data_IF_285144886777
#
_entry.id   IF_285144886777
#
_cell.length_a   1.000
_cell.length_b   1.000
_cell.length_c   1.000
_cell.angle_alpha   90.00
_cell.angle_beta   90.00
_cell.angle_gamma   90.00
#
_symmetry.space_group_name_H-M   'P 1'
#
loop_
_entity.id
_entity.type
_entity.pdbx_description
1 polymer ?
#
# COMPACT_ATOMS: atom_id res chain seq x y z
N UNK A 1 -4.93 24.35 -7.95
CA UNK A 1 -5.09 23.26 -7.24
C UNK A 1 -3.95 23.05 -6.66
N UNK A 2 -4.37 23.06 -5.26
CA UNK A 2 -3.28 22.75 -4.48
C UNK A 2 -3.63 21.12 -4.62
N UNK A 3 -2.24 20.45 -4.91
CA UNK A 3 -2.48 18.90 -4.59
C UNK A 3 -2.20 18.59 -3.39
N UNK A 4 -3.19 17.82 -3.01
CA UNK A 4 -3.01 17.59 -1.30
C UNK A 4 -2.08 16.94 -0.60
N UNK A 5 -1.31 17.41 0.18
CA UNK A 5 0.15 17.04 1.04
C UNK A 5 -1.06 15.16 1.85
N UNK A 6 -0.76 14.41 1.16
CA UNK A 6 -1.14 12.84 1.84
C UNK A 6 -0.18 13.06 3.10
N UNK A 7 -0.19 12.62 4.19
CA UNK A 7 0.21 12.84 5.25
C UNK A 7 0.85 11.06 5.32
N UNK A 8 1.62 11.00 4.68
CA UNK A 8 1.65 9.07 4.54
C UNK A 8 1.93 8.21 5.50
N UNK A 9 2.58 8.97 6.65
CA UNK A 9 3.40 8.01 7.52
C UNK A 9 2.07 7.91 8.61
N UNK A 10 0.67 8.37 8.54
CA UNK A 10 -0.21 8.53 9.41
C UNK A 10 -1.26 7.33 8.78
N UNK A 11 -1.42 7.39 7.43
CA UNK A 11 -2.42 6.69 6.61
C UNK A 11 -1.69 5.77 6.11
N UNK A 12 -0.33 5.29 5.77
CA UNK A 12 0.15 4.16 4.91
C UNK A 12 1.28 3.64 6.16
N UNK A 13 1.45 2.82 6.25
CA UNK A 13 2.80 1.65 6.65
C UNK A 13 3.01 0.76 5.79
N UNK A 14 4.04 0.24 5.60
CA UNK A 14 4.53 -0.43 5.48
C UNK A 14 6.00 -1.32 5.09
N UNK A 15 6.40 -2.35 4.80
CA UNK A 15 7.92 -2.89 4.93
C UNK A 15 7.86 -3.12 3.74
N UNK A 16 9.01 -3.32 2.55
CA UNK A 16 9.36 -3.62 1.65
C UNK A 16 11.18 -3.96 1.12
N UNK A 17 11.49 -5.07 1.11
CA UNK A 17 12.76 -5.31 0.62
C UNK A 17 12.85 -6.89 -0.11
N UNK A 18 12.77 -6.25 -1.65
CA UNK A 18 12.73 -7.37 -2.42
C UNK A 18 13.55 -8.63 -2.07
N UNK A 19 12.70 -9.98 -2.46
CA UNK A 19 12.98 -11.27 -2.09
C UNK A 19 12.88 -12.06 -0.50
N UNK A 20 12.38 -11.12 0.24
CA UNK A 20 12.23 -10.94 1.50
C UNK A 20 11.10 -10.46 2.11
N UNK A 21 10.30 -9.74 2.24
CA UNK A 21 9.10 -9.39 2.64
C UNK A 21 8.83 -8.10 2.03
N UNK A 22 7.62 -8.29 1.47
CA UNK A 22 7.12 -6.79 0.91
C UNK A 22 5.27 -6.96 1.34
N UNK A 23 4.72 -5.69 1.87
CA UNK A 23 3.80 -4.92 2.47
C UNK A 23 2.88 -3.91 2.63
N UNK A 24 2.10 -3.35 2.14
CA UNK A 24 1.71 -2.16 2.42
C UNK A 24 0.44 -2.26 2.98
N UNK A 25 -0.01 -1.60 4.28
CA UNK A 25 -1.11 -1.28 4.79
C UNK A 25 -1.59 0.35 4.82
N UNK A 26 -2.80 0.15 4.00
CA UNK A 26 -3.19 1.50 3.50
C UNK A 26 -4.71 1.81 5.20
N UNK A 27 -4.28 2.64 5.72
CA UNK A 27 -5.03 2.54 7.26
C UNK A 27 -6.59 2.95 6.92
N UNK A 28 -6.89 4.39 5.60
CA UNK A 28 -7.73 5.09 5.55
C UNK A 28 -8.81 4.30 4.94
N UNK A 29 -8.52 3.13 4.25
CA UNK A 29 -9.33 2.07 3.31
C UNK A 29 -9.30 0.58 3.96
N UNK A 30 -8.54 0.44 5.47
CA UNK A 30 -8.56 -1.24 5.67
C UNK A 30 -7.88 -2.20 4.85
N UNK A 31 -7.42 -1.52 4.50
CA UNK A 31 -6.77 -2.10 2.77
C UNK A 31 -5.57 -2.68 3.26
N UNK A 32 -5.16 -4.00 3.07
CA UNK A 32 -3.31 -4.36 2.63
C UNK A 32 -3.26 -4.49 1.58
N UNK A 33 -2.22 -4.47 0.87
CA UNK A 33 -1.63 -4.86 -0.58
C UNK A 33 -0.37 -5.83 -0.11
N UNK A 34 -0.27 -7.21 -0.44
CA UNK A 34 0.70 -7.78 0.21
C UNK A 34 0.52 -8.73 1.14
N UNK A 35 1.32 -9.49 1.23
CA UNK A 35 1.54 -9.95 2.98
C UNK A 35 2.56 -10.68 3.69
N UNK A 36 3.85 -10.19 3.04
CA UNK A 36 4.71 -10.93 3.58
C UNK A 36 5.50 -10.81 4.98
N UNK A 37 6.08 -11.76 5.13
CA UNK A 37 6.74 -12.16 6.33
C UNK A 37 6.79 -10.61 7.44
N UNK A 38 6.85 -11.26 8.52
CA UNK A 38 6.69 -10.18 9.79
C UNK A 38 5.91 -9.17 10.19
N UNK A 39 5.01 -8.87 9.31
CA UNK A 39 3.77 -8.29 9.11
C UNK A 39 2.98 -8.03 9.84
N UNK A 40 2.99 -9.13 10.97
CA UNK A 40 1.82 -9.41 12.16
C UNK A 40 2.44 -8.60 13.70
N UNK A 41 4.47 -8.66 13.30
CA UNK A 41 4.69 -8.41 13.97
C UNK A 41 5.20 -6.54 14.39
N UNK A 42 4.84 -6.48 12.80
CA UNK A 42 5.16 -4.83 12.53
C UNK A 42 4.09 -3.79 12.96
N UNK A 43 2.89 -4.47 12.43
CA UNK A 43 1.39 -3.74 12.94
C UNK A 43 0.96 -4.09 14.22
N UNK A 44 1.49 -5.22 15.20
CA UNK A 44 0.68 -5.46 16.34
C UNK A 44 -0.61 -5.24 16.06
N UNK A 45 -1.24 -4.47 16.80
CA UNK A 45 -2.87 -4.60 17.21
C UNK A 45 -3.76 -4.04 16.10
N UNK A 46 -2.39 -3.15 15.05
CA UNK A 46 -3.05 -2.29 13.75
C UNK A 46 -3.55 -3.70 12.72
N UNK A 47 -3.24 -4.98 12.67
CA UNK A 47 -3.71 -5.79 12.04
C UNK A 47 -5.38 -6.55 12.24
N UNK A 48 -5.92 -6.41 13.82
CA UNK A 48 -7.22 -6.27 13.76
C UNK A 48 -8.03 -5.36 12.48
N UNK A 49 -7.58 -3.80 12.63
CA UNK A 49 -7.79 -3.02 11.58
C UNK A 49 -8.02 -3.33 9.94
N UNK A 50 -7.09 -4.21 9.85
CA UNK A 50 -7.55 -4.73 7.92
C UNK A 50 -9.22 -5.43 7.82
N UNK A 51 -9.89 -5.32 6.52
CA UNK A 51 -10.67 -5.65 5.96
C UNK A 51 -10.71 -6.42 4.58
N UNK A 52 -9.82 -6.17 4.20
CA UNK A 52 -9.39 -6.58 2.63
C UNK A 52 -8.10 -6.48 2.26
N UNK A 53 -7.76 -7.60 2.10
CA UNK A 53 -5.92 -7.98 1.39
C UNK A 53 -6.50 -8.39 -0.13
N UNK A 54 -5.22 -7.55 -0.72
CA UNK A 54 -5.30 -7.75 -2.06
C UNK A 54 -3.42 -8.67 -2.75
N UNK A 55 -3.42 -9.78 -2.56
CA UNK A 55 -2.09 -10.42 -3.18
C UNK A 55 -1.73 -9.76 -4.65
N UNK A 56 -0.83 -9.35 -4.84
CA UNK A 56 -0.58 -9.15 -6.57
C UNK A 56 0.03 -10.45 -6.95
N UNK A 57 0.62 -11.52 -6.69
CA UNK A 57 1.14 -12.41 -6.64
C UNK A 57 1.78 -13.28 -5.24
N UNK A 58 1.78 -14.74 -5.53
CA UNK A 58 2.00 -15.66 -5.21
C UNK A 58 3.19 -16.34 -5.27
N UNK A 59 4.44 -15.00 -4.98
CA UNK A 59 5.70 -15.42 -4.35
C UNK A 59 5.83 -14.83 -2.45
N UNK A 60 6.58 -15.96 -2.10
CA UNK A 60 6.63 -16.26 -0.66
C UNK A 60 6.48 -14.69 0.03
N UNK A 61 7.72 -13.93 -0.68
CA UNK A 61 8.03 -12.44 0.27
C UNK A 61 6.78 -11.77 0.07
N UNK A 62 5.42 -11.96 -0.43
CA UNK A 62 4.14 -11.45 -0.42
C UNK A 62 3.32 -12.27 -0.03
N UNK A 63 3.47 -13.21 0.49
CA UNK A 63 2.12 -13.89 1.24
C UNK A 63 2.41 -14.76 2.39
N UNK A 64 3.96 -14.61 2.46
CA UNK A 64 4.08 -15.93 4.03
C UNK A 64 3.50 -15.18 4.86
N UNK A 65 3.73 -13.99 5.44
CA UNK A 65 3.07 -13.39 6.63
C UNK A 65 1.35 -13.81 6.91
N UNK A 66 1.00 -13.92 5.83
CA UNK A 66 -0.74 -14.87 5.47
C UNK A 66 -1.03 -15.49 6.90
N UNK A 67 -0.02 -16.51 7.27
CA UNK A 67 -0.24 -17.61 8.16
C UNK A 67 -0.63 -17.37 9.46
N UNK A 68 0.71 -16.29 9.64
CA UNK A 68 0.72 -15.43 11.36
C UNK A 68 -0.56 -14.29 11.55
N UNK A 69 -0.66 -13.65 10.43
CA UNK A 69 -1.71 -12.06 10.33
C UNK A 69 -2.92 -13.01 10.69
N UNK A 70 -3.60 -14.31 10.43
CA UNK A 70 -5.09 -14.95 10.78
C UNK A 70 -4.48 -15.21 11.66
N UNK A 71 -4.05 -16.32 12.25
CA UNK A 71 -3.29 -16.49 13.33
C UNK A 71 -3.59 -15.72 14.84
N UNK A 72 -2.92 -14.21 14.43
CA UNK A 72 -3.21 -13.37 15.34
C UNK A 72 -4.20 -12.88 15.43
N UNK A 73 -5.39 -12.53 13.96
CA UNK A 73 -6.67 -11.99 14.11
C UNK A 73 -7.62 -13.33 14.98
N UNK A 74 -7.31 -14.43 14.38
CA UNK A 74 -8.09 -15.43 15.40
C UNK A 74 -8.20 -15.63 17.26
N UNK A 75 -6.65 -15.50 17.49
CA UNK A 75 -6.57 -15.38 18.87
C UNK A 75 -6.61 -14.51 19.68
N UNK A 76 -6.79 -13.15 18.94
CA UNK A 76 -6.34 -11.64 19.60
C UNK A 76 -7.68 -11.41 19.90
N UNK A 77 -7.74 -10.54 20.98
CA UNK A 77 -9.08 -9.79 21.78
C UNK A 77 -9.56 -8.16 20.72
N UNK A 78 -9.43 -8.71 19.19
CA UNK A 78 -9.45 -7.85 18.05
C UNK A 78 -11.33 -7.31 18.01
N UNK A 79 -11.88 -7.12 17.01
CA UNK A 79 -13.45 -6.95 16.34
C UNK A 79 -13.40 -7.82 15.41
N UNK A 80 -13.87 -9.45 16.31
CA UNK A 80 -14.44 -10.25 15.79
C UNK A 80 -15.71 -10.48 14.62
N UNK A 81 -16.25 -9.63 14.97
CA UNK A 81 -17.36 -9.68 13.68
C UNK A 81 -17.08 -8.95 12.49
N UNK A 82 -15.96 -8.41 12.10
CA UNK A 82 -15.71 -8.10 10.98
C UNK A 82 -15.15 -8.85 9.94
N UNK A 83 -15.44 -9.67 8.76
CA UNK A 83 -15.26 -10.58 7.60
C UNK A 83 -13.82 -9.94 7.28
N UNK A 84 -13.07 -10.81 6.72
CA UNK A 84 -11.54 -10.51 6.28
C UNK A 84 -12.01 -11.01 4.85
N UNK A 85 -11.29 -9.78 4.09
CA UNK A 85 -11.79 -10.57 2.40
C UNK A 85 -10.50 -10.87 1.99
N UNK A 86 -9.95 -11.89 1.15
CA UNK A 86 -8.22 -11.79 0.47
C UNK A 86 -8.72 -12.03 -0.83
N UNK A 87 -8.48 -11.09 -1.48
CA UNK A 87 -8.36 -11.36 -3.10
C UNK A 87 -6.77 -11.46 -3.90
N UNK A 88 -7.11 -12.42 -4.43
CA UNK A 88 -5.92 -12.88 -4.94
C UNK A 88 -5.33 -13.73 -6.47
N UNK A 89 -4.40 -13.31 -7.58
CA UNK A 89 -4.87 -13.78 -8.72
C UNK A 89 -5.48 -15.21 -9.18
N UNK A 90 -6.10 -15.59 -9.82
CA UNK A 90 -6.93 -16.98 -10.14
C UNK A 90 -5.62 -17.57 -10.63
N UNK A 91 -6.04 -19.14 -10.20
CA UNK A 91 -5.26 -20.39 -10.37
C UNK A 91 -3.60 -19.90 -10.35
N UNK A 92 -3.67 -19.33 -8.78
CA UNK A 92 -2.25 -19.27 -8.26
C UNK A 92 -2.42 -20.47 -7.15
N UNK A 93 -1.16 -21.17 -7.27
CA UNK A 93 -0.85 -22.34 -6.95
C UNK A 93 -0.36 -22.29 -5.54
N UNK A 94 0.61 -21.46 -4.98
CA UNK A 94 1.01 -21.62 -3.48
C UNK A 94 0.17 -20.90 -3.08
N UNK A 95 -0.77 -19.72 -3.28
CA UNK A 95 -1.74 -19.16 -2.87
C UNK A 95 -3.12 -20.31 -2.34
N UNK A 96 -3.41 -21.22 -3.07
CA UNK A 96 -4.65 -22.09 -2.61
C UNK A 96 -3.56 -23.51 -1.81
N UNK A 97 -2.63 -23.26 -2.02
CA UNK A 97 -1.88 -24.39 -0.85
C UNK A 97 -1.90 -23.52 0.84
N UNK A 98 -1.43 -22.33 0.55
CA UNK A 98 -1.70 -21.41 2.32
C UNK A 98 -3.34 -21.64 2.54
N UNK A 99 -4.35 -21.04 1.55
CA UNK A 99 -6.02 -21.10 1.59
C UNK A 99 -5.84 -22.48 2.41
N UNK A 100 -5.69 -23.83 1.89
CA UNK A 100 -5.86 -25.19 2.09
C UNK A 100 -5.03 -25.28 3.55
N UNK A 101 -4.14 -24.70 3.56
CA UNK A 101 -3.38 -25.37 5.02
C UNK A 101 -4.16 -24.14 6.29
N UNK A 102 -4.77 -23.31 5.95
CA UNK A 102 -5.14 -22.49 7.25
C UNK A 102 -6.54 -23.27 7.31
N UNK A 103 -7.26 -23.72 6.28
CA UNK A 103 -8.75 -24.22 6.54
C UNK A 103 -8.56 -25.63 7.37
N UNK A 104 -7.22 -26.29 6.72
CA UNK A 104 -6.92 -27.32 7.49
C UNK A 104 -6.55 -27.59 9.38
N UNK A 105 -5.89 -25.97 9.36
CA UNK A 105 -5.31 -26.11 10.76
C UNK A 105 -6.25 -25.08 11.46
N UNK A 106 -7.21 -24.22 10.82
CA UNK A 106 -7.78 -23.51 11.86
C UNK A 106 -9.36 -23.85 11.43
N UNK A 107 -9.81 -24.94 12.01
CA UNK A 107 -11.47 -25.22 12.17
C UNK A 107 -12.60 -24.11 12.78
N UNK A 108 -11.89 -23.06 13.84
CA UNK A 108 -13.37 -22.34 14.34
C UNK A 108 -12.35 -20.93 14.67
N UNK A 109 -12.53 -20.35 13.40
CA UNK A 109 -11.75 -19.32 13.57
C UNK A 109 -12.98 -18.26 13.88
N UNK A 110 -12.54 -17.67 14.70
CA UNK A 110 -13.49 -16.48 15.60
C UNK A 110 -14.32 -15.28 14.58
N UNK A 111 -13.77 -15.19 13.07
CA UNK A 111 -13.89 -14.03 12.21
C UNK A 111 -14.49 -14.76 10.68
N UNK A 112 -15.35 -14.74 9.73
CA UNK A 112 -15.06 -14.56 8.77
C UNK A 112 -14.11 -14.50 7.65
N UNK A 113 -13.37 -15.82 7.17
CA UNK A 113 -12.14 -15.67 6.33
C UNK A 113 -12.86 -16.02 4.64
N UNK A 114 -13.24 -14.79 4.18
CA UNK A 114 -13.13 -15.14 2.30
C UNK A 114 -12.28 -15.12 1.19
N UNK A 115 -12.08 -15.86 0.58
CA UNK A 115 -11.10 -15.99 -0.14
C UNK A 115 -11.79 -15.48 -1.69
N UNK A 116 -11.43 -14.60 -2.15
CA UNK A 116 -11.80 -14.34 -3.40
C UNK A 116 -10.97 -14.02 -4.92
N UNK A 117 -10.65 -15.46 -5.53
CA UNK A 117 -9.89 -15.29 -6.87
C UNK A 117 -10.35 -14.32 -8.06
N UNK A 118 -9.46 -13.32 -8.26
CA UNK A 118 -9.25 -12.40 -9.13
C UNK A 118 -9.19 -12.56 -10.62
N UNK A 119 -9.21 -11.40 -11.51
CA UNK A 119 -8.82 -11.35 -12.39
C UNK A 119 -7.79 -10.34 -12.88
N UNK A 120 -8.11 -9.40 -13.91
CA UNK A 120 -7.38 -8.48 -14.13
C UNK A 120 -8.68 -7.29 -14.97
N UNK A 121 -9.16 -6.40 -14.29
CA UNK A 121 -9.80 -5.57 -15.56
C UNK A 121 -11.51 -5.74 -14.13
N UNK A 122 -11.39 -6.71 -12.91
CA UNK A 122 -12.14 -6.30 -12.15
C UNK A 122 -12.87 -5.37 -10.84
N UNK A 123 -13.67 -5.18 -11.14
CA UNK A 123 -14.07 -3.97 -9.94
C UNK A 123 -14.71 -4.62 -8.84
N UNK A 124 -13.80 -4.24 -8.00
CA UNK A 124 -14.61 -4.88 -6.48
C UNK A 124 -15.00 -3.34 -5.47
N UNK A 125 -15.94 -3.13 -4.98
CA UNK A 125 -16.64 -2.31 -3.92
C UNK A 125 -16.34 -2.29 -2.91
N UNK A 126 -16.28 -0.52 -2.30
CA UNK A 126 -16.03 -0.84 -1.00
C UNK A 126 -17.49 -1.44 -0.53
N UNK A 127 -17.51 -1.52 1.16
CA UNK A 127 -19.12 -1.62 1.50
C UNK A 127 -19.10 -0.65 2.70
N UNK A 128 -18.52 0.77 2.03
CA UNK A 128 -18.93 2.27 2.92
C UNK A 128 -20.58 2.78 2.57
N UNK A 129 -21.12 2.00 1.49
CA UNK A 129 -22.73 2.70 1.33
C UNK A 129 -22.92 3.24 0.38
N UNK A 130 -21.72 3.96 -0.01
CA UNK A 130 -21.43 5.35 -1.02
C UNK A 130 -21.51 4.92 -2.05
N UNK A 131 -20.86 3.73 -3.12
CA UNK A 131 -20.63 2.80 -3.87
C UNK A 131 -19.57 3.99 -4.70
N UNK A 132 -19.06 4.93 -4.21
CA UNK A 132 -18.18 6.07 -5.00
C UNK A 132 -16.41 5.61 -4.73
N UNK A 133 -16.07 4.76 -3.96
CA UNK A 133 -14.80 4.29 -4.07
C UNK A 133 -15.36 2.36 -4.60
N UNK A 134 -14.11 2.02 -5.27
CA UNK A 134 -13.79 0.76 -5.59
C UNK A 134 -12.35 0.45 -6.34
N UNK A 135 -12.21 -0.65 -5.61
CA UNK A 135 -10.49 -1.30 -6.36
C UNK A 135 -10.81 -1.87 -7.24
N UNK A 136 -10.25 -1.59 -8.83
CA UNK A 136 -10.01 -1.91 -9.97
C UNK A 136 -8.41 -2.58 -9.83
N UNK A 137 -8.65 -4.18 -10.52
CA UNK A 137 -7.73 -4.79 -11.00
C UNK A 137 -7.30 -4.62 -12.40
N UNK A 138 -5.76 -4.34 -12.36
CA UNK A 138 -4.88 -4.45 -13.64
C UNK A 138 -3.66 -5.42 -13.71
N UNK A 139 -3.53 -6.02 -14.47
CA UNK A 139 -2.27 -7.08 -15.01
C UNK A 139 -0.82 -6.15 -15.05
N UNK A 140 -0.08 -6.99 -14.54
CA UNK A 140 1.08 -6.56 -14.76
C UNK A 140 1.90 -7.22 -15.34
N UNK A 141 3.12 -6.92 -15.72
CA UNK A 141 4.26 -7.90 -16.22
C UNK A 141 5.42 -8.71 -15.13
N UNK A 142 5.35 -9.51 -14.24
CA UNK A 142 5.79 -10.23 -13.49
C UNK A 142 6.62 -11.84 -14.09
N UNK A 143 5.47 -12.34 -14.00
CA UNK A 143 5.98 -13.82 -14.43
C UNK A 143 5.28 -13.93 -15.81
N UNK A 144 5.84 -14.73 -16.99
CA UNK A 144 5.17 -15.50 -18.13
C UNK A 144 4.21 -16.71 -17.69
N UNK A 145 4.25 -17.24 -16.36
CA UNK A 145 3.67 -18.21 -16.24
C UNK A 145 2.78 -17.92 -15.64
N UNK A 146 2.14 -17.18 -14.46
CA UNK A 146 1.37 -16.73 -13.27
C UNK A 146 0.81 -15.33 -13.57
N UNK A 147 -0.30 -15.49 -12.84
CA UNK A 147 -1.03 -14.16 -13.42
C UNK A 147 -0.60 -13.12 -12.34
N UNK A 148 0.32 -11.93 -12.39
CA UNK A 148 0.31 -10.97 -11.50
C UNK A 148 -0.47 -9.66 -11.82
N UNK A 149 -1.52 -9.06 -10.76
CA UNK A 149 -1.82 -7.77 -10.51
C UNK A 149 -1.45 -7.24 -9.73
N UNK A 150 -1.68 -6.09 -10.39
CA UNK A 150 -2.01 -4.34 -9.90
C UNK A 150 -3.01 -3.93 -9.35
N UNK A 151 -3.62 -2.99 -8.49
CA UNK A 151 -4.82 -2.60 -7.95
C UNK A 151 -4.70 -1.01 -7.73
N UNK A 152 -5.70 -0.21 -8.70
CA UNK A 152 -6.35 1.05 -8.29
C UNK A 152 -7.15 1.12 -7.67
N UNK A 153 -7.47 2.05 -6.29
CA UNK A 153 -8.23 2.48 -5.54
C UNK A 153 -8.82 3.81 -6.24
N UNK A 154 -10.30 3.34 -6.65
CA UNK A 154 -10.69 4.72 -7.59
C UNK A 154 -12.04 5.18 -7.15
N UNK A 155 -11.79 6.53 -7.30
CA UNK A 155 -13.28 7.28 -6.96
C UNK A 155 -13.63 7.72 -7.82
N UNK A 156 -15.20 7.88 -7.57
CA UNK A 156 -16.37 8.34 -8.11
C UNK A 156 -16.43 9.65 -8.09
N UNK A 157 -16.02 10.81 -8.67
CA UNK A 157 -16.18 11.97 -8.58
C UNK A 157 -17.02 12.85 -9.54
N UNK A 158 -16.87 14.07 -9.14
CA UNK A 158 -17.70 14.79 -10.28
C UNK A 158 -16.93 16.24 -10.23
N UNK A 159 -17.06 16.88 -11.71
CA UNK A 159 -16.75 17.94 -11.60
C UNK A 159 -17.61 19.09 -12.87
N UNK A 160 -17.53 20.29 -12.57
CA UNK A 160 -18.45 21.04 -13.68
C UNK A 160 -17.57 20.79 -15.29
N UNK A 161 -18.80 20.69 -16.32
CA UNK A 161 -18.67 20.38 -17.77
C UNK A 161 -17.82 21.59 -17.95
N UNK A 162 -16.94 21.80 -19.24
CA UNK A 162 -15.81 22.65 -19.78
C UNK A 162 -16.97 24.05 -19.81
N UNK A 163 -18.19 24.26 -20.38
CA UNK A 163 -19.17 25.23 -20.47
C UNK A 163 -19.70 26.31 -19.41
N UNK A 164 -19.46 25.23 -17.84
CA UNK A 164 -19.79 25.78 -16.66
C UNK A 164 -18.61 26.65 -15.96
N UNK A 165 -17.27 26.05 -16.40
CA UNK A 165 -15.73 26.25 -16.05
C UNK A 165 -15.57 27.60 -15.81
N UNK A 166 -15.45 28.19 -14.39
CA UNK A 166 -15.23 29.48 -14.78
C UNK A 166 -16.62 30.57 -14.46
N UNK A 167 -17.01 30.17 -14.76
CA UNK A 167 -18.80 31.07 -14.67
C UNK A 167 -18.47 31.73 -12.99
N UNK A 168 -19.48 32.20 -12.97
CA UNK A 168 -20.13 32.72 -11.49
C UNK A 168 -20.69 32.05 -10.51
N UNK A 169 -20.33 31.46 -9.34
CA UNK A 169 -21.32 30.79 -8.75
C UNK A 169 -22.68 30.88 -8.77
N UNK A 170 -23.13 31.82 -8.68
CA UNK A 170 -24.73 32.20 -8.68
C UNK A 170 -25.05 31.87 -9.86
N UNK A 171 -24.40 31.75 -11.60
CA UNK A 171 -25.04 31.39 -12.50
C UNK A 171 -25.12 30.05 -12.33
N UNK A 172 -24.13 29.11 -12.30
CA UNK A 172 -24.29 28.16 -11.76
C UNK A 172 -25.52 27.34 -10.44
N UNK A 173 -25.50 27.78 -9.93
CA UNK A 173 -26.57 27.54 -9.36
C UNK A 173 -27.49 27.60 -9.63
N UNK A 174 -27.98 28.91 -10.58
CA UNK A 174 -29.32 28.78 -11.30
C UNK A 174 -29.48 27.51 -12.20
N UNK A 175 -28.44 27.23 -13.12
CA UNK A 175 -28.38 26.05 -13.62
C UNK A 175 -28.77 25.29 -13.57
N UNK A 176 -28.11 24.59 -12.13
CA UNK A 176 -28.22 23.64 -11.17
C UNK A 176 -30.01 23.64 -11.06
N UNK A 177 -30.46 24.79 -10.39
CA UNK A 177 -31.78 24.68 -10.01
C UNK A 177 -32.95 24.58 -10.98
N UNK A 178 -32.12 25.16 -12.84
CA UNK A 178 -32.93 24.71 -13.57
C UNK A 178 -33.09 23.76 -14.48
N UNK A 179 -31.60 23.36 -14.52
CA UNK A 179 -31.60 22.09 -15.57
C UNK A 179 -30.86 20.53 -14.54
N UNK A 180 -30.89 20.59 -13.66
CA UNK A 180 -30.48 19.68 -12.54
C UNK A 180 -28.93 19.49 -12.89
N UNK A 181 -28.27 18.93 -12.05
CA UNK A 181 -27.03 18.57 -11.16
C UNK A 181 -25.89 18.10 -12.66
N UNK A 182 -26.70 16.66 -13.25
CA UNK A 182 -26.35 16.30 -13.97
C UNK A 182 -25.90 17.14 -15.50
N UNK A 183 -27.14 17.90 -15.56
CA UNK A 183 -26.87 18.95 -16.91
C UNK A 183 -25.26 19.95 -16.79
N UNK A 184 -24.93 19.90 -15.67
CA UNK A 184 -24.28 21.25 -14.90
C UNK A 184 -23.03 20.19 -14.79
N UNK A 185 -22.92 19.19 -14.54
CA UNK A 185 -21.91 18.46 -14.07
C UNK A 185 -21.27 17.19 -14.57
N UNK A 186 -20.64 16.62 -14.71
CA UNK A 186 -19.80 15.48 -15.48
C UNK A 186 -19.42 14.58 -14.33
N UNK A 187 -19.87 13.44 -14.37
CA UNK A 187 -18.88 12.64 -13.60
C UNK A 187 -17.39 11.94 -13.99
N UNK A 188 -16.47 11.37 -13.13
CA UNK A 188 -15.25 10.94 -13.79
C UNK A 188 -14.55 10.26 -12.59
N UNK A 189 -14.03 9.11 -13.15
CA UNK A 189 -12.79 8.47 -12.38
C UNK A 189 -11.82 8.90 -11.72
N UNK A 190 -11.76 9.04 -10.61
CA UNK A 190 -9.98 9.25 -10.20
C UNK A 190 -9.43 8.44 -9.60
N UNK A 191 -8.18 7.65 -10.04
CA UNK A 191 -7.61 7.07 -9.25
C UNK A 191 -6.94 7.54 -8.36
N UNK A 192 -7.07 7.18 -7.07
CA UNK A 192 -6.66 8.09 -6.09
C UNK A 192 -5.25 7.05 -5.44
N UNK A 193 -5.32 5.99 -5.14
CA UNK A 193 -3.90 5.38 -4.92
C UNK A 193 -3.81 4.26 -6.00
N UNK A 194 -2.32 3.80 -6.37
CA UNK A 194 -1.87 2.48 -7.44
C UNK A 194 -0.78 1.53 -6.44
N UNK A 195 -1.40 0.46 -6.27
CA UNK A 195 -0.42 -0.36 -5.66
C UNK A 195 -0.07 -1.78 -7.28
N UNK A 196 1.20 -1.08 -7.77
CA UNK A 196 1.73 -1.96 -8.74
C UNK A 196 2.19 -3.38 -8.53
N UNK A 197 2.45 -4.24 -7.07
CA UNK A 197 2.90 -5.29 -6.80
C UNK A 197 4.71 -5.23 -7.95
N UNK A 198 5.37 -6.28 -7.87
CA UNK A 198 6.47 -6.86 -8.72
C UNK A 198 5.63 -6.88 -10.45
N UNK A 199 6.17 -5.89 -10.82
CA UNK A 199 6.35 -5.76 -12.26
C UNK A 199 7.36 -4.84 -13.24
N UNK A 200 7.87 -5.46 -14.36
CA UNK A 200 8.16 -4.45 -15.59
C UNK A 200 7.40 -3.20 -15.61
N UNK A 201 7.70 -1.86 -16.13
CA UNK A 201 7.56 -0.73 -15.85
C UNK A 201 5.66 -1.04 -16.10
N UNK A 202 4.98 -0.23 -15.29
CA UNK A 202 3.16 -0.58 -15.55
C UNK A 202 2.94 0.26 -16.40
N UNK A 203 2.65 -0.02 -17.65
CA UNK A 203 1.41 0.38 -18.71
C UNK A 203 1.34 1.91 -18.06
N UNK A 204 1.79 3.14 -18.55
CA UNK A 204 1.11 4.52 -18.28
C UNK A 204 -0.59 4.58 -17.70
N UNK A 205 -1.73 3.98 -19.00
CA UNK A 205 -2.43 3.97 -19.47
C UNK A 205 -3.68 3.39 -18.03
N UNK A 206 -2.98 2.50 -17.52
CA UNK A 206 -3.53 1.71 -16.42
C UNK A 206 -3.71 2.36 -15.61
N UNK A 207 -2.34 3.34 -15.48
CA UNK A 207 -2.33 4.13 -13.94
C UNK A 207 -2.16 5.96 -14.31
N UNK A 208 -3.05 6.30 -15.35
CA UNK A 208 -3.41 7.72 -15.75
C UNK A 208 -3.48 8.26 -14.90
N UNK A 209 -3.26 9.69 -14.16
CA UNK A 209 -3.18 10.84 -13.42
C UNK A 209 -3.73 10.05 -12.33
N UNK A 210 -3.18 9.02 -11.40
CA UNK A 210 -3.11 8.28 -10.40
C UNK A 210 -2.49 9.23 -9.54
N UNK A 211 -3.35 9.70 -8.16
CA UNK A 211 -2.74 10.90 -6.92
C UNK A 211 -1.16 10.08 -6.25
N UNK A 212 -1.45 8.95 -6.49
CA UNK A 212 -0.47 8.30 -5.86
C UNK A 212 0.02 6.85 -6.29
N UNK A 213 1.46 6.39 -6.98
CA UNK A 213 1.78 5.61 -7.35
C UNK A 213 2.94 4.98 -6.74
N UNK A 214 2.20 3.33 -6.30
CA UNK A 214 3.70 2.48 -6.03
C UNK A 214 3.87 1.28 -6.74
N UNK A 215 5.28 1.92 -7.27
CA UNK A 215 6.02 1.09 -8.35
C UNK A 215 6.81 0.24 -7.49
N UNK A 216 7.35 -0.79 -7.84
CA UNK A 216 8.78 -1.65 -7.38
C UNK A 216 9.50 -0.97 -8.15
N UNK A 217 10.92 -1.10 -7.79
CA UNK A 217 12.11 -0.56 -8.70
C UNK A 217 13.35 -1.55 -8.16
N UNK A 218 13.19 -2.47 -8.44
CA UNK A 218 14.19 -3.22 -8.13
C UNK A 218 16.15 -3.00 -8.41
N UNK A 219 16.00 -2.48 -9.15
CA UNK A 219 17.40 -1.85 -9.83
C UNK A 219 17.42 -0.66 -10.15
N UNK A 220 18.50 0.18 -9.34
CA UNK A 220 18.93 1.38 -10.13
C UNK A 220 19.66 1.83 -11.63
N UNK A 221 20.43 0.84 -12.05
CA UNK A 221 20.88 0.50 -12.90
C UNK A 221 20.67 -0.38 -13.97
N UNK A 222 20.63 -0.16 -15.26
CA UNK A 222 20.25 -1.24 -16.09
C UNK A 222 21.53 -2.85 -16.12
N UNK A 223 22.70 -2.43 -15.41
CA UNK A 223 23.58 -3.67 -15.53
C UNK A 223 23.72 -4.61 -14.59
N UNK A 224 23.00 -3.89 -13.59
CA UNK A 224 22.33 -4.56 -12.22
C UNK A 224 21.50 -5.72 -12.70
N UNK A 225 20.79 -5.69 -13.63
CA UNK A 225 19.80 -6.82 -13.84
C UNK A 225 20.84 -8.18 -14.40
N UNK A 226 21.68 -8.54 -13.93
CA UNK A 226 22.47 -9.56 -14.04
C UNK A 226 21.71 -11.20 -15.02
N UNK A 227 20.39 -11.15 -14.28
CA UNK A 227 19.72 -12.62 -14.70
C UNK A 227 19.27 -12.34 -16.22
N UNK A 228 18.98 -11.18 -15.97
CA UNK A 228 18.55 -10.86 -17.84
C UNK A 228 16.95 -11.07 -17.06
N UNK A 229 16.26 -11.51 -16.57
CA UNK A 229 15.05 -11.93 -16.10
C UNK A 229 14.00 -11.26 -16.61
N UNK A 230 13.97 -10.11 -16.95
CA UNK A 230 13.25 -8.95 -17.37
C UNK A 230 11.51 -9.05 -17.12
N UNK A 231 11.86 -9.27 -15.49
CA UNK A 231 10.68 -9.31 -14.78
C UNK A 231 10.08 -8.25 -13.57
N UNK A 232 11.42 -7.60 -13.43
CA UNK A 232 11.34 -6.06 -12.73
C UNK A 232 11.94 -5.10 -13.45
N UNK A 233 11.32 -4.16 -12.32
CA UNK A 233 12.24 -2.67 -13.13
C UNK A 233 13.31 -2.09 -12.78
N UNK A 234 13.74 -1.00 -13.90
CA UNK A 234 14.70 -0.35 -13.30
C UNK A 234 14.18 1.31 -13.21
N UNK A 235 15.17 2.05 -12.19
CA UNK A 235 14.84 3.17 -11.92
C UNK A 235 14.31 4.31 -13.52
N UNK A 236 14.75 4.46 -14.18
CA UNK A 236 14.79 5.09 -15.74
C UNK A 236 13.12 4.86 -16.08
N UNK A 237 13.25 3.45 -15.86
CA UNK A 237 11.75 3.58 -16.61
C UNK A 237 10.58 3.88 -14.97
N UNK A 238 10.66 2.80 -14.68
CA UNK A 238 10.16 3.50 -13.32
C UNK A 238 9.44 5.01 -13.48
N UNK A 239 10.65 6.06 -13.59
CA UNK A 239 10.61 7.52 -13.97
C UNK A 239 9.76 7.99 -15.15
N UNK A 240 10.45 7.19 -15.47
CA UNK A 240 9.34 7.57 -17.35
C UNK A 240 7.92 6.94 -17.07
N UNK A 241 7.77 6.28 -16.84
CA UNK A 241 6.43 5.29 -16.51
C UNK A 241 5.86 6.61 -15.99
N UNK A 242 6.24 7.00 -14.51
CA UNK A 242 5.41 8.09 -13.44
C UNK A 242 5.24 9.22 -14.24
N UNK A 243 6.31 9.39 -14.90
CA UNK A 243 6.45 10.73 -15.84
C UNK A 243 4.56 10.83 -16.89
N UNK A 244 4.77 9.56 -17.70
CA UNK A 244 3.73 9.13 -18.90
C UNK A 244 2.44 9.30 -18.49
N UNK A 245 2.57 8.61 -17.35
CA UNK A 245 1.14 8.81 -16.32
C UNK A 245 0.57 9.67 -15.44
N UNK A 246 1.20 10.94 -16.01
CA UNK A 246 1.27 12.27 -14.83
C UNK A 246 0.92 11.82 -13.45
N UNK A 247 1.81 11.25 -12.90
CA UNK A 247 1.52 10.51 -11.51
C UNK A 247 1.48 11.72 -10.46
N UNK A 248 0.32 12.06 -9.28
CA UNK A 248 0.92 12.90 -8.60
C UNK A 248 2.23 12.83 -7.69
N UNK A 249 1.90 11.36 -7.22
CA UNK A 249 3.22 11.28 -6.30
C UNK A 249 3.77 9.76 -6.64
N UNK A 250 5.22 9.47 -6.94
CA UNK A 250 5.55 8.14 -6.67
C UNK A 250 6.21 7.82 -5.72
N UNK A 251 6.23 6.52 -5.20
CA UNK A 251 6.38 5.57 -3.96
C UNK A 251 7.33 4.26 -4.74
N UNK A 252 8.62 4.31 -4.51
CA UNK A 252 9.21 3.38 -5.54
C UNK A 252 9.56 2.41 -3.63
N UNK A 253 9.27 1.06 -4.22
CA UNK A 253 9.14 -0.16 -3.13
C UNK A 253 9.54 -1.02 -3.84
N UNK A 254 10.25 -2.03 -2.93
CA UNK A 254 10.96 -3.54 -3.55
C UNK A 254 12.55 -3.31 -4.07
N UNK A 255 13.08 -2.49 -3.34
CA UNK A 255 14.49 -1.93 -3.47
C UNK A 255 15.72 -2.97 -3.48
N UNK A 256 16.32 -3.35 -4.64
CA UNK A 256 17.47 -4.53 -4.41
C UNK A 256 18.04 -4.34 -2.80
N UNK A 257 18.56 -5.15 -1.81
CA UNK A 257 19.58 -5.18 -0.58
C UNK A 257 20.85 -4.84 -0.98
N UNK A 258 20.97 -4.95 -2.30
CA UNK A 258 22.73 -4.83 -2.76
C UNK A 258 22.99 -3.20 -2.55
N UNK A 259 22.11 -2.12 -2.62
CA UNK A 259 21.87 -0.69 -2.62
C UNK A 259 22.36 -0.51 -0.93
N UNK A 260 23.07 0.56 -0.91
CA UNK A 260 22.74 0.95 0.96
C UNK A 260 21.72 2.19 0.85
N UNK A 261 21.46 2.47 1.95
CA UNK A 261 20.37 3.66 2.20
C UNK A 261 20.84 4.87 1.12
N UNK A 262 22.17 5.41 1.44
CA UNK A 262 22.85 6.36 0.82
C UNK A 262 22.75 6.40 -0.44
N UNK A 263 23.22 5.37 -1.07
CA UNK A 263 23.22 5.03 -2.70
C UNK A 263 21.98 5.17 -3.02
N UNK A 264 20.84 4.47 -2.47
CA UNK A 264 19.58 4.74 -3.04
C UNK A 264 19.01 5.70 -3.13
N UNK A 265 19.19 6.47 -2.00
CA UNK A 265 18.51 7.86 -1.88
C UNK A 265 19.80 9.07 -3.20
N UNK A 266 20.92 8.53 -3.20
CA UNK A 266 21.77 9.57 -3.93
C UNK A 266 21.40 9.48 -5.18
N UNK A 267 21.03 8.09 -5.73
CA UNK A 267 21.09 7.81 -7.23
C UNK A 267 19.59 7.80 -8.00
N UNK A 268 18.80 7.86 -6.89
CA UNK A 268 17.40 8.54 -7.51
C UNK A 268 17.01 10.15 -7.40
N UNK A 269 18.19 11.09 -6.41
CA UNK A 269 18.07 12.13 -6.47
C UNK A 269 18.73 12.69 -7.99
N UNK A 270 19.58 12.40 -8.22
CA UNK A 270 19.80 12.70 -9.65
C UNK A 270 19.42 12.19 -11.03
N UNK A 271 18.74 10.97 -10.76
CA UNK A 271 17.86 10.25 -11.78
C UNK A 271 16.78 11.26 -11.65
N UNK A 272 15.99 11.72 -10.46
CA UNK A 272 14.97 12.45 -10.32
C UNK A 272 15.19 13.69 -11.23
N UNK A 273 16.22 14.53 -10.79
CA UNK A 273 17.02 15.94 -11.37
C UNK A 273 17.25 15.62 -12.93
N UNK A 274 17.56 14.62 -13.60
CA UNK A 274 17.73 14.23 -14.71
C UNK A 274 17.06 13.84 -15.72
N UNK A 275 15.66 13.00 -15.22
CA UNK A 275 14.23 12.61 -16.15
C UNK A 275 13.59 13.93 -16.02
N UNK A 276 13.43 14.82 -14.76
CA UNK A 276 12.32 15.22 -14.16
C UNK A 276 10.54 14.54 -14.50
N UNK A 277 10.50 13.29 -13.27
CA UNK A 277 9.03 12.88 -13.49
C UNK A 277 8.00 13.70 -13.31
N UNK A 278 7.81 15.14 -13.19
CA UNK A 278 6.62 16.05 -12.70
C UNK A 278 6.04 15.41 -11.58
N UNK A 279 6.88 14.91 -10.82
CA UNK A 279 5.77 14.41 -9.36
C UNK A 279 7.15 14.48 -8.23
N UNK A 280 6.39 14.32 -7.13
CA UNK A 280 7.40 13.92 -5.97
C UNK A 280 7.84 12.48 -5.89
N UNK A 281 8.77 11.95 -5.38
CA UNK A 281 9.32 10.75 -5.04
C UNK A 281 9.39 10.28 -4.02
N UNK A 282 9.31 9.09 -3.39
CA UNK A 282 9.47 9.00 -2.28
C UNK A 282 10.08 7.42 -2.27
N UNK A 283 10.76 7.00 -1.20
CA UNK A 283 11.08 5.26 -1.82
C UNK A 283 10.90 4.77 -0.18
N UNK A 284 10.22 3.77 -0.29
CA UNK A 284 9.97 2.74 1.03
C UNK A 284 11.36 1.71 0.66
N UNK A 285 12.03 1.56 1.95
CA UNK A 285 12.80 0.70 2.01
C UNK A 285 13.01 0.18 3.90
N UNK A 286 12.48 -1.01 3.53
CA UNK A 286 12.18 -1.96 4.83
C UNK A 286 11.21 -0.93 5.17
N UNK A 287 11.35 -0.46 6.19
CA UNK A 287 10.18 -0.09 7.29
C UNK A 287 10.32 1.59 6.72
N UNK A 288 11.11 2.01 6.03
CA UNK A 288 11.40 3.67 6.23
C UNK A 288 11.29 4.08 4.67
N UNK A 289 10.27 5.46 5.07
CA UNK A 289 10.13 6.45 3.82
C UNK A 289 11.22 7.41 4.01
N UNK A 290 11.93 7.49 2.65
CA UNK A 290 12.95 8.59 1.80
C UNK A 290 12.25 9.30 1.49
N UNK A 291 12.68 10.67 1.35
CA UNK A 291 12.35 11.31 0.66
C UNK A 291 13.75 11.77 0.28
N UNK A 292 14.61 11.44 -1.06
CA UNK A 292 15.77 11.95 -2.05
C UNK A 292 16.26 13.27 -1.87
N UNK A 293 14.98 13.76 -2.43
CA UNK A 293 15.01 15.50 -2.18
C UNK A 293 15.07 15.97 -1.35
N UNK A 294 14.89 15.61 0.25
CA UNK A 294 15.37 16.46 1.42
C UNK A 294 16.63 16.57 2.02
N UNK A 295 16.94 17.92 2.16
CA UNK A 295 18.24 18.25 2.50
C UNK A 295 18.32 17.30 3.85
N UNK A 296 19.57 16.55 3.88
CA UNK A 296 20.27 16.24 4.76
C UNK A 296 20.03 16.71 6.28
N UNK A 297 18.97 16.70 7.26
CA UNK A 297 18.77 17.18 8.49
C UNK A 297 19.61 16.81 9.24
N UNK A 298 20.64 17.66 9.91
CA UNK A 298 21.90 17.28 10.82
C UNK A 298 21.66 15.89 11.71
N UNK A 299 22.63 15.13 10.94
CA UNK A 299 23.49 13.89 11.38
C UNK A 299 24.05 14.19 12.61
N UNK A 300 23.57 15.01 13.60
CA UNK A 300 24.09 15.56 14.96
C UNK A 300 23.05 15.81 16.02
N UNK A 301 23.36 15.03 17.05
CA UNK A 301 21.83 15.10 18.02
C UNK A 301 20.84 14.26 18.51
N UNK A 302 21.21 12.59 18.65
CA UNK A 302 20.32 11.75 19.21
C UNK A 302 21.59 10.94 20.15
N UNK A 303 22.27 11.29 20.46
CA UNK A 303 22.81 10.43 22.02
C UNK A 303 23.11 11.80 23.04
N UNK A 304 22.43 11.46 23.68
CA UNK A 304 22.66 12.50 25.19
C UNK A 304 20.73 12.01 25.36
N UNK A 305 20.55 11.13 26.87
CA UNK A 305 21.37 10.77 28.14
C UNK A 305 20.33 9.69 28.09
N UNK A 306 21.38 7.96 28.26
CA UNK A 306 20.54 7.17 29.28
C UNK A 306 21.60 7.74 30.93
N UNK A 307 20.29 7.38 31.97
CA UNK A 307 20.80 7.47 33.34
C UNK A 307 20.20 9.02 34.01
N UNK A 308 20.16 8.39 35.22
CA UNK A 308 19.52 8.76 36.59
C UNK A 308 17.89 9.74 36.27
N UNK A 309 17.09 9.02 36.94
CA UNK A 309 16.45 9.13 38.31
C UNK A 309 15.40 7.93 38.65
N UNK A 310 16.07 7.26 39.42
CA UNK A 310 15.71 6.77 40.77
C UNK A 310 14.25 6.28 40.81
N UNK A 311 14.34 5.06 41.28
CA UNK A 311 13.50 3.84 41.88
C UNK A 311 12.66 4.45 43.26
N UNK A 312 11.51 4.33 42.83
CA UNK A 312 10.39 3.81 43.82
C UNK A 312 9.32 2.99 44.20
N UNK A 313 10.17 1.83 44.43
CA UNK A 313 9.35 0.81 44.16
C UNK A 313 8.49 0.69 45.23
N UNK A 314 7.23 0.75 45.48
CA UNK A 314 5.94 0.85 47.04
C UNK A 314 5.75 -1.12 47.19
N UNK A 315 5.89 -1.32 48.04
CA UNK A 315 5.97 -2.55 48.65
C UNK A 315 4.29 -3.14 48.41
N UNK A 316 3.92 -4.20 47.27
CA UNK A 316 2.91 -5.32 48.15
C UNK A 316 2.80 -5.82 49.20
N UNK A 317 1.69 -5.39 50.68
CA UNK A 317 1.42 -5.93 51.57
C UNK A 317 1.20 -7.58 51.34
N UNK A 318 2.22 -7.88 52.49
CA UNK A 318 1.85 -9.57 52.84
C UNK A 318 1.07 -9.97 53.57
N UNK A 319 0.01 -10.78 53.13
CA UNK A 319 -1.01 -11.40 53.53
C UNK A 319 -0.31 -12.44 54.47
N UNK A 320 -0.02 -12.66 55.46
CA UNK A 320 -0.05 -13.17 56.69
C UNK A 320 -1.23 -14.24 56.72
N UNK A 321 -0.42 -15.61 56.54
CA UNK A 321 -1.32 -16.83 57.12
C UNK A 321 -1.05 -16.61 59.07
N UNK A 322 -2.87 -16.81 59.94
CA UNK A 322 -2.57 -16.92 61.16
C UNK A 322 -3.64 -17.93 61.07
N UNK A 323 -3.25 -19.51 61.79
CA UNK A 323 -4.11 -20.23 62.47
C UNK A 323 -5.02 -20.18 63.40
N UNK A 324 -5.39 -21.16 63.89
CA UNK A 324 -6.18 -21.60 65.05
C UNK A 324 -7.65 -20.94 65.25
N UNK A 325 -8.71 -21.39 65.22
CA UNK A 325 -9.20 -22.34 65.73
C UNK A 325 -10.01 -23.54 65.29
#
# INVERSE_FOLDING_TARGET
MHKPVFPLQDQLRGFSRALFSTWLYHRRFNVLFDAGEGIATALLNRVFGIRKIFLSHGHADHIAGLINLVNIRNLGAGDQTATLEIFYPKNNTLIEVIRQYLASTQHELSFDLVWRPVEAGERIEFEDGRGKTFIRTFRTQHSHKQLSLGFNIVEMRRRLKAEYVGMPQNEINAAILRLGKEAVAESFEQIIFTYGGDSRPINPDAIRDTLFLCHECTYLRLDDDERNFQQHSVLSDVLQAAKDARAGTLMMFHVSLRYSHDEIRDCVAEAVKRINPGCRVIILHGDRFIDPMASPAGRHGQRKNTDEEEDVCEPMPRLQEELEE
#
